data_IF_079410870453
#
_entry.id   IF_079410870453
#
_cell.length_a   1.000
_cell.length_b   1.000
_cell.length_c   1.000
_cell.angle_alpha   90.00
_cell.angle_beta   90.00
_cell.angle_gamma   90.00
#
_symmetry.space_group_name_H-M   'P 1'
#
loop_
_entity.id
_entity.type
_entity.pdbx_description
1 polymer ?
#
# COMPACT_ATOMS: atom_id res chain seq x y z
N UNK A 1 -13.56 0.31 10.62
CA UNK A 1 -12.91 -0.94 10.29
C UNK A 1 -11.79 -1.57 10.60
N UNK A 2 -11.09 -2.40 10.59
CA UNK A 2 -9.98 -2.64 11.68
C UNK A 2 -9.42 -3.71 10.48
N UNK A 3 -7.92 -3.79 10.50
CA UNK A 3 -7.13 -4.58 10.43
C UNK A 3 -6.30 -5.59 11.87
N UNK A 4 -6.49 -6.85 11.63
CA UNK A 4 -6.10 -7.75 12.68
C UNK A 4 -4.58 -8.46 12.60
N UNK A 5 -3.87 -7.93 13.40
CA UNK A 5 -2.88 -9.31 13.48
C UNK A 5 -2.72 -10.54 14.55
N UNK A 6 -2.84 -11.09 14.16
CA UNK A 6 -2.61 -12.59 14.62
C UNK A 6 -1.15 -13.68 14.70
N UNK A 7 -0.76 -13.81 15.81
CA UNK A 7 0.61 -14.83 15.70
C UNK A 7 -0.48 -16.38 15.08
N UNK A 8 0.24 -16.62 14.21
CA UNK A 8 0.26 -17.85 13.18
C UNK A 8 0.60 -19.70 14.17
N UNK A 9 1.40 -19.06 14.52
CA UNK A 9 1.97 -20.14 15.80
C UNK A 9 1.26 -20.31 16.75
N UNK A 10 0.92 -19.35 17.52
CA UNK A 10 0.40 -19.40 18.83
C UNK A 10 -1.11 -19.30 18.55
N UNK A 11 -1.52 -18.42 17.89
CA UNK A 11 -3.13 -18.66 17.34
C UNK A 11 -3.95 -17.13 18.17
N UNK A 12 -2.99 -16.98 18.92
CA UNK A 12 -3.17 -15.61 19.69
C UNK A 12 -3.35 -14.05 18.87
N UNK A 13 -4.49 -13.70 19.48
CA UNK A 13 -4.57 -11.93 19.10
C UNK A 13 -3.01 -11.44 19.27
N UNK A 14 -2.53 -10.37 18.26
CA UNK A 14 -1.57 -9.58 18.74
C UNK A 14 -1.71 -8.28 18.81
N UNK A 15 -2.36 -7.34 17.62
CA UNK A 15 -2.72 -6.28 17.74
C UNK A 15 -4.01 -6.09 16.67
N UNK A 16 -4.44 -4.80 17.07
CA UNK A 16 -5.19 -4.15 15.37
C UNK A 16 -4.99 -3.38 15.51
N UNK A 17 -5.00 -2.73 14.02
CA UNK A 17 -5.01 -1.15 13.73
C UNK A 17 -6.11 -0.92 13.31
N UNK A 18 -6.48 0.34 14.06
CA UNK A 18 -7.32 0.88 14.07
C UNK A 18 -7.41 2.62 13.59
N UNK A 19 -8.10 2.77 12.44
CA UNK A 19 -8.50 3.91 12.21
C UNK A 19 -9.08 4.30 10.33
N UNK A 20 -9.11 2.94 10.33
CA UNK A 20 -10.06 3.19 8.63
C UNK A 20 -11.33 2.98 8.74
N UNK A 21 -11.80 3.99 8.24
CA UNK A 21 -13.38 5.24 7.90
C UNK A 21 -14.14 4.02 7.11
N UNK A 22 -13.46 3.11 5.79
CA UNK A 22 -14.25 2.70 5.02
C UNK A 22 -13.50 1.17 4.82
N UNK A 23 -14.02 0.26 4.00
CA UNK A 23 -13.79 -1.22 4.04
C UNK A 23 -12.40 -1.04 3.73
N UNK A 24 -11.86 -2.38 3.69
CA UNK A 24 -10.31 -2.30 3.38
C UNK A 24 -10.30 -3.29 2.45
N UNK A 25 -10.03 -2.88 1.12
CA UNK A 25 -10.22 -3.48 -0.60
C UNK A 25 -8.50 -4.08 -0.35
N UNK A 26 -7.79 -3.91 0.08
CA UNK A 26 -5.95 -4.15 0.08
C UNK A 26 -5.13 -4.27 1.03
N UNK A 27 -4.49 -5.07 1.11
CA UNK A 27 -3.55 -5.23 1.92
C UNK A 27 -1.79 -5.60 1.24
N UNK A 28 -0.86 -4.96 1.62
CA UNK A 28 0.32 -5.54 0.62
C UNK A 28 1.70 -5.15 2.08
N UNK A 29 2.41 -6.56 2.30
CA UNK A 29 3.70 -6.30 3.13
C UNK A 29 5.20 -6.39 2.51
N UNK A 30 5.46 -5.83 2.99
CA UNK A 30 7.83 -5.18 2.91
C UNK A 30 8.04 -5.98 4.01
N UNK A 31 8.48 -7.23 3.84
CA UNK A 31 9.42 -7.66 5.15
C UNK A 31 10.67 -6.53 5.30
N UNK A 32 11.54 -6.68 4.16
CA UNK A 32 12.55 -5.67 4.27
C UNK A 32 12.68 -4.57 5.10
N UNK A 33 11.39 -3.71 5.16
CA UNK A 33 11.19 -2.64 6.02
C UNK A 33 9.98 -2.58 7.22
N UNK A 34 9.60 -4.17 7.07
CA UNK A 34 8.63 -4.52 8.19
C UNK A 34 7.38 -3.43 8.17
N UNK A 35 6.83 -3.56 6.74
CA UNK A 35 6.14 -2.34 6.60
C UNK A 35 4.81 -2.75 5.77
N UNK A 36 3.84 -2.07 6.26
CA UNK A 36 2.11 -3.06 5.79
C UNK A 36 1.67 -1.67 4.93
N UNK A 37 1.03 -1.28 3.57
CA UNK A 37 -0.03 -1.06 3.45
C UNK A 37 -1.42 -1.22 3.16
N UNK A 38 -2.04 -0.46 3.99
CA UNK A 38 -3.44 -0.79 3.67
C UNK A 38 -4.04 0.03 3.36
N UNK A 39 -4.67 -0.23 2.02
CA UNK A 39 -5.65 0.43 1.16
C UNK A 39 -7.13 0.48 1.52
N UNK A 40 -8.16 1.04 1.17
CA UNK A 40 -9.75 1.31 2.24
C UNK A 40 -10.44 1.27 0.79
N UNK A 41 -11.36 0.99 0.54
CA UNK A 41 -12.61 1.73 -0.90
C UNK A 41 -12.81 2.75 -1.06
N UNK A 42 -12.30 4.07 0.40
CA UNK A 42 -12.84 5.24 0.02
C UNK A 42 -11.45 5.75 -0.73
N UNK A 43 -10.40 5.26 -1.29
CA UNK A 43 -9.20 5.80 -1.85
C UNK A 43 -8.51 6.15 -0.52
N UNK A 44 -8.36 5.83 0.53
CA UNK A 44 -7.03 5.95 1.33
C UNK A 44 -6.10 4.61 1.38
N UNK A 45 -4.96 5.13 1.34
CA UNK A 45 -3.55 4.16 1.59
C UNK A 45 -3.08 4.83 2.93
N UNK A 46 -2.77 3.60 3.62
CA UNK A 46 -2.24 3.93 4.81
C UNK A 46 -1.11 3.28 4.90
N UNK A 47 0.18 3.68 5.51
CA UNK A 47 1.97 2.94 5.74
C UNK A 47 1.59 2.24 7.22
N UNK A 48 2.29 1.41 7.97
CA UNK A 48 2.48 0.94 9.01
C UNK A 48 3.59 0.20 9.39
N UNK A 49 4.17 0.34 10.62
CA UNK A 49 5.36 0.18 10.74
C UNK A 49 4.74 -1.55 11.53
N UNK A 50 5.73 -2.69 11.48
CA UNK A 50 5.07 -4.17 11.90
C UNK A 50 6.35 -4.52 12.27
N UNK A 51 6.48 -5.51 13.31
CA UNK A 51 7.55 -6.38 14.05
C UNK A 51 8.39 -7.05 12.67
N UNK A 52 9.77 -6.84 13.49
CA UNK A 52 10.03 -6.16 14.63
C UNK A 52 10.48 -4.94 14.46
N UNK A 53 10.28 -4.55 13.80
CA UNK A 53 10.83 -2.61 13.39
C UNK A 53 10.32 -1.73 15.58
N UNK A 54 11.38 -1.06 15.71
CA UNK A 54 11.34 -0.50 17.24
C UNK A 54 10.04 0.51 17.39
N UNK A 55 9.61 1.18 15.95
CA UNK A 55 8.34 1.78 16.13
C UNK A 55 7.25 1.00 15.70
N UNK A 56 7.44 -0.18 16.04
CA UNK A 56 5.90 -1.07 15.38
C UNK A 56 4.54 -0.35 15.57
N UNK A 57 3.38 -0.51 15.04
CA UNK A 57 2.03 -0.30 15.17
C UNK A 57 1.91 1.26 15.43
N UNK A 58 3.20 1.81 14.77
CA UNK A 58 2.85 3.34 14.00
C UNK A 58 2.30 3.41 12.26
N UNK A 59 1.27 4.18 12.35
CA UNK A 59 1.16 4.48 11.08
C UNK A 59 1.69 5.94 10.61
N UNK A 60 2.82 5.45 9.82
CA UNK A 60 3.97 6.55 9.34
C UNK A 60 3.85 7.35 7.99
N UNK A 61 2.97 6.95 7.40
CA UNK A 61 2.63 7.68 6.37
C UNK A 61 0.56 7.49 6.40
N UNK A 62 0.12 8.33 5.35
CA UNK A 62 -1.03 8.52 4.82
C UNK A 62 -1.32 9.62 4.57
N UNK A 63 -1.98 8.91 2.58
CA UNK A 63 -2.67 9.49 1.65
C UNK A 63 -4.13 9.28 1.12
N UNK A 64 -4.44 9.96 0.58
CA UNK A 64 -5.85 9.60 -0.37
C UNK A 64 -5.42 9.99 -1.75
N UNK A 65 -5.28 8.57 -2.48
CA UNK A 65 -5.51 8.89 -4.14
C UNK A 65 -6.90 9.85 -4.56
N UNK A 66 -6.16 10.39 -5.20
CA UNK A 66 -6.86 11.24 -5.96
C UNK A 66 -8.10 10.84 -6.72
N UNK A 67 -9.15 10.73 -7.24
CA UNK A 67 -9.61 10.62 -8.60
C UNK A 67 -8.93 11.50 -8.93
N UNK A 68 -8.87 10.65 -10.60
CA UNK A 68 -7.82 11.36 -11.88
C UNK A 68 -9.18 12.49 -11.94
N UNK A 69 -8.98 13.85 -11.91
CA UNK A 69 -9.78 14.73 -12.94
C UNK A 69 -9.03 14.76 -13.71
N UNK A 70 -9.65 14.64 -14.49
CA UNK A 70 -8.94 15.29 -16.34
C UNK A 70 -7.90 13.70 -16.83
N UNK A 71 -7.76 12.76 -16.48
CA UNK A 71 -7.44 11.72 -16.60
C UNK A 71 -5.27 12.10 -16.89
N UNK A 72 -4.74 13.20 -16.73
CA UNK A 72 -3.82 13.76 -16.98
C UNK A 72 -2.60 12.73 -15.33
N UNK A 73 -1.61 12.30 -15.47
CA UNK A 73 -0.51 11.73 -14.57
C UNK A 73 0.50 12.99 -14.73
N UNK A 74 0.94 14.04 -13.88
CA UNK A 74 2.16 14.83 -14.35
C UNK A 74 3.35 13.57 -14.35
N UNK A 75 3.63 13.32 -15.74
CA UNK A 75 4.53 12.80 -16.31
C UNK A 75 4.34 11.26 -16.07
N UNK A 76 3.79 10.44 -16.98
CA UNK A 76 4.19 8.99 -17.37
C UNK A 76 4.20 9.07 -18.94
N UNK A 77 4.80 8.64 -19.26
CA UNK A 77 4.75 9.01 -21.16
C UNK A 77 4.29 7.52 -21.91
N UNK A 78 2.99 7.54 -22.25
CA UNK A 78 1.46 6.72 -22.48
C UNK A 78 2.16 5.13 -23.74
N UNK A 79 1.92 4.35 -23.17
CA UNK A 79 1.99 3.12 -24.03
C UNK A 79 0.42 2.62 -24.61
N UNK A 80 0.36 2.31 -25.62
CA UNK A 80 -1.07 2.25 -26.28
C UNK A 80 -1.91 0.88 -25.89
N UNK A 81 -2.92 1.14 -25.47
CA UNK A 81 -4.37 0.21 -24.96
C UNK A 81 -4.22 -0.95 -25.42
N UNK A 82 -4.03 -2.58 -24.39
CA UNK A 82 -4.71 -3.32 -25.06
C UNK A 82 -6.34 -3.73 -23.91
N UNK A 83 -6.95 -4.20 -23.87
CA UNK A 83 -8.41 -4.09 -23.82
C UNK A 83 -8.51 -5.35 -23.12
N UNK A 84 -8.40 -4.97 -21.32
CA UNK A 84 -8.96 -5.42 -20.19
C UNK A 84 -8.94 -4.94 -19.21
N UNK A 85 -10.23 -4.82 -18.30
CA UNK A 85 -9.90 -3.83 -16.90
C UNK A 85 -9.20 -4.02 -16.43
N UNK A 86 -7.94 -2.92 -15.98
CA UNK A 86 -6.81 -2.95 -15.19
C UNK A 86 -7.44 -2.84 -13.68
N UNK A 87 -7.21 -3.57 -12.95
CA UNK A 87 -7.34 -3.42 -11.71
C UNK A 87 -6.64 -2.04 -11.31
N UNK A 88 -7.26 -1.06 -10.67
CA UNK A 88 -7.00 0.46 -9.98
C UNK A 88 -5.81 0.05 -9.12
N UNK A 89 -4.71 -1.13 -9.16
CA UNK A 89 -4.09 -1.40 -8.20
C UNK A 89 -2.50 -1.49 -8.61
N UNK A 90 -1.84 -0.67 -8.75
CA UNK A 90 -0.29 -0.86 -9.15
C UNK A 90 0.06 1.09 -8.78
N UNK A 91 -0.03 1.36 -7.41
CA UNK A 91 1.33 2.17 -7.49
C UNK A 91 2.74 1.48 -8.10
N UNK A 92 3.15 2.31 -9.24
CA UNK A 92 4.28 1.85 -10.24
C UNK A 92 5.12 2.37 -9.14
N UNK A 93 5.71 1.70 -8.86
CA UNK A 93 7.27 2.61 -8.03
C UNK A 93 8.19 2.13 -9.07
N UNK A 94 9.11 3.23 -9.48
CA UNK A 94 9.82 3.14 -10.56
C UNK A 94 10.88 2.59 -10.36
N UNK A 95 10.90 1.55 -10.13
CA UNK A 95 12.66 0.67 -10.38
C UNK A 95 13.62 1.79 -10.51
N UNK A 96 14.64 1.65 -9.89
CA UNK A 96 15.79 2.73 -9.61
C UNK A 96 16.63 1.64 -10.78
N UNK A 97 16.92 2.49 -12.23
CA UNK A 97 17.18 1.88 -13.49
C UNK A 97 18.84 1.89 -12.61
N UNK A 98 19.59 0.35 -12.67
CA UNK A 98 21.03 0.26 -12.41
C UNK A 98 21.79 0.16 -13.65
N UNK A 99 22.32 1.58 -13.78
CA UNK A 99 23.60 1.99 -14.10
C UNK A 99 24.63 1.03 -14.30
N UNK A 100 24.19 0.20 -15.47
CA UNK A 100 25.69 -0.77 -16.33
C UNK A 100 26.42 0.35 -17.20
N UNK A 101 27.58 0.37 -16.19
CA UNK A 101 28.60 0.82 -17.35
C UNK A 101 29.06 0.75 -18.45
N UNK A 102 29.46 2.39 -19.49
CA UNK A 102 30.47 1.58 -20.46
C UNK A 102 31.93 1.66 -19.95
#
# INVERSE_FOLDING_TARGET
MQVVLYDLKTMKFEHALARFQHVIADLDFLPSRCLLAVADQGGHVSFWRMRPHPDQWTCVFHFRNLPLINGVLPCVTEVPPAAHPVPLCALRFGSPALFAGE
#
